data_IF_862334304522
#
_entry.id   IF_862334304522
#
_cell.length_a   1.000
_cell.length_b   1.000
_cell.length_c   1.000
_cell.angle_alpha   90.00
_cell.angle_beta   90.00
_cell.angle_gamma   90.00
#
_symmetry.space_group_name_H-M   'P 1'
#
loop_
_entity.id
_entity.type
_entity.pdbx_description
1 polymer ?
#
# COMPACT_ATOMS: atom_id res chain seq x y z
N UNK A 1 -2.39 29.39 -26.13
CA UNK A 1 -1.86 28.40 -25.52
C UNK A 1 -2.47 27.08 -25.33
N UNK A 2 -1.26 25.82 -25.40
CA UNK A 2 -2.46 24.29 -25.58
C UNK A 2 -2.42 23.93 -24.20
N UNK A 3 -3.88 23.90 -23.71
CA UNK A 3 -4.05 22.58 -22.70
C UNK A 3 -2.98 21.36 -22.35
N UNK A 4 -2.91 20.86 -23.50
CA UNK A 4 -2.21 19.72 -23.65
C UNK A 4 -0.82 19.41 -23.34
N UNK A 5 -0.07 20.02 -23.47
CA UNK A 5 1.46 20.67 -23.42
C UNK A 5 1.34 20.66 -21.51
N UNK A 6 2.08 19.53 -20.74
CA UNK A 6 1.86 19.68 -19.84
C UNK A 6 3.62 19.92 -18.88
N UNK A 7 3.06 21.10 -19.18
CA UNK A 7 4.44 22.02 -18.47
C UNK A 7 4.26 22.59 -17.04
N UNK A 8 3.11 22.33 -16.58
CA UNK A 8 2.96 22.19 -15.09
C UNK A 8 2.92 20.89 -14.29
N UNK A 9 3.97 20.53 -14.02
CA UNK A 9 4.55 19.46 -12.91
C UNK A 9 3.87 19.83 -11.61
N UNK A 10 3.77 20.75 -10.89
CA UNK A 10 3.55 21.23 -9.82
C UNK A 10 2.16 21.13 -9.48
N UNK A 11 1.40 19.89 -10.27
CA UNK A 11 0.08 19.27 -10.28
C UNK A 11 -0.33 18.35 -10.24
N UNK A 12 0.98 17.10 -10.75
CA UNK A 12 0.35 15.80 -10.93
C UNK A 12 -0.09 15.26 -9.84
N UNK A 13 -1.63 14.34 -9.74
CA UNK A 13 -1.90 13.60 -9.02
C UNK A 13 -0.97 12.42 -8.63
N UNK A 14 -0.18 12.42 -8.02
CA UNK A 14 1.13 11.34 -7.81
C UNK A 14 0.07 10.59 -6.86
N UNK A 15 0.50 9.04 -7.70
CA UNK A 15 -0.15 7.70 -7.37
C UNK A 15 0.51 7.82 -5.69
N UNK A 16 -0.01 7.39 -4.83
CA UNK A 16 0.42 6.48 -3.24
C UNK A 16 1.53 5.53 -3.85
N UNK A 17 3.03 5.88 -3.39
CA UNK A 17 4.15 4.58 -3.74
C UNK A 17 4.61 4.41 -2.41
N UNK A 18 5.15 3.18 -2.93
CA UNK A 18 5.83 2.39 -1.89
C UNK A 18 7.41 3.01 -1.21
N UNK A 19 8.03 2.47 -0.49
CA UNK A 19 9.11 3.43 0.13
C UNK A 19 10.30 3.29 -1.06
N UNK A 20 9.96 2.05 -2.33
CA UNK A 20 10.68 1.87 -2.83
C UNK A 20 10.07 2.98 -4.62
N UNK A 21 9.34 3.31 -4.30
CA UNK A 21 8.97 4.30 -5.60
C UNK A 21 7.57 3.75 -6.38
N UNK A 22 7.49 2.22 -5.91
CA UNK A 22 6.40 1.72 -6.50
C UNK A 22 5.33 1.99 -6.09
N UNK A 23 3.86 2.51 -7.83
CA UNK A 23 2.79 3.08 -7.39
C UNK A 23 2.04 1.63 -6.28
N UNK A 24 1.30 2.03 -5.73
CA UNK A 24 0.14 1.37 -5.22
C UNK A 24 -0.81 0.99 -5.95
N UNK A 25 -1.63 -0.45 -6.25
CA UNK A 25 -2.55 -0.70 -6.87
C UNK A 25 -3.68 -1.19 -6.39
N UNK A 26 -5.03 -0.67 -6.69
CA UNK A 26 -6.32 -1.60 -6.43
C UNK A 26 -7.02 -0.20 -5.43
N UNK A 27 -7.24 -1.07 -4.32
CA UNK A 27 -8.02 -0.27 -3.75
C UNK A 27 -7.61 0.64 -2.28
N UNK A 28 -5.55 0.18 -2.59
CA UNK A 28 -5.19 0.65 -1.81
C UNK A 28 -4.91 2.20 -2.24
N UNK A 29 -4.91 2.64 -3.22
CA UNK A 29 -4.86 3.85 -3.83
C UNK A 29 -6.17 4.90 -3.17
N UNK A 30 -7.26 4.20 -3.29
CA UNK A 30 -8.44 4.90 -2.69
C UNK A 30 -7.76 5.44 -1.12
N UNK A 31 -7.99 4.18 -0.41
CA UNK A 31 -7.38 3.88 1.46
C UNK A 31 -6.22 5.08 1.62
N UNK A 32 -5.03 5.25 0.55
CA UNK A 32 -4.32 5.40 1.08
C UNK A 32 -4.41 7.31 0.36
N UNK A 33 -4.75 7.41 -0.52
CA UNK A 33 -5.62 9.01 -0.67
C UNK A 33 -6.37 9.33 -0.11
N UNK A 34 -7.39 8.88 0.24
CA UNK A 34 -8.11 9.00 1.93
C UNK A 34 -7.58 9.71 2.43
N UNK A 35 -6.59 8.84 3.52
CA UNK A 35 -6.11 9.45 4.39
C UNK A 35 -4.92 10.01 3.99
N UNK A 36 -4.42 10.71 3.09
CA UNK A 36 -3.44 11.52 2.96
C UNK A 36 -4.15 12.77 2.81
N UNK A 37 -5.59 13.09 2.28
CA UNK A 37 -6.34 13.69 2.57
C UNK A 37 -6.77 14.12 3.41
N UNK A 38 -6.91 12.87 4.96
CA UNK A 38 -7.94 13.02 5.61
C UNK A 38 -6.61 14.20 6.70
N UNK A 39 -5.35 13.23 6.50
CA UNK A 39 -4.54 13.66 7.64
C UNK A 39 -3.47 14.91 7.03
N UNK A 40 -3.82 15.57 5.73
CA UNK A 40 -2.98 16.77 5.09
C UNK A 40 -1.55 16.30 4.52
N UNK A 41 -1.23 15.56 4.36
CA UNK A 41 0.34 14.96 3.86
C UNK A 41 -0.33 15.27 2.15
N UNK A 42 1.36 15.94 2.03
CA UNK A 42 1.58 16.26 0.56
C UNK A 42 2.42 14.91 -0.22
N UNK A 43 3.04 14.05 0.57
CA UNK A 43 4.03 13.09 0.02
C UNK A 43 2.91 11.82 0.24
N UNK A 44 3.69 11.39 -1.46
CA UNK A 44 2.83 10.43 -1.86
C UNK A 44 3.75 8.85 -0.91
N UNK A 45 4.71 9.20 -0.96
CA UNK A 45 5.24 7.98 -0.37
C UNK A 45 4.71 7.10 1.40
N UNK A 46 4.35 6.07 1.49
CA UNK A 46 4.20 5.52 2.58
C UNK A 46 4.95 4.36 2.31
N UNK A 47 4.80 3.47 3.84
CA UNK A 47 5.94 2.70 3.90
C UNK A 47 5.50 1.67 5.69
N UNK A 48 6.14 0.85 6.12
CA UNK A 48 5.97 0.31 7.00
C UNK A 48 6.98 0.61 8.24
N UNK A 49 6.62 0.34 9.60
CA UNK A 49 7.42 0.61 10.65
C UNK A 49 8.98 0.15 10.57
N UNK A 50 8.82 -0.77 10.37
CA UNK A 50 9.97 -1.58 10.12
C UNK A 50 11.03 -1.06 8.56
N UNK A 51 10.14 -0.45 7.39
CA UNK A 51 10.56 -0.08 6.22
C UNK A 51 11.36 1.33 6.80
N UNK A 52 10.61 2.08 7.90
CA UNK A 52 11.15 3.60 8.56
C UNK A 52 12.20 3.38 9.29
N UNK A 53 12.34 2.61 9.81
CA UNK A 53 13.48 1.75 11.20
C UNK A 53 14.49 1.73 10.23
N UNK A 54 14.33 0.82 9.29
CA UNK A 54 15.70 0.21 8.27
C UNK A 54 16.43 1.76 7.66
N UNK A 55 15.59 2.66 7.50
CA UNK A 55 16.07 3.95 6.73
C UNK A 55 16.67 4.70 7.86
N UNK A 56 16.59 4.64 8.82
CA UNK A 56 16.91 5.93 9.89
C UNK A 56 15.99 6.58 10.32
N UNK A 57 14.64 6.49 9.54
CA UNK A 57 13.42 6.64 10.51
C UNK A 57 13.14 6.63 11.36
N UNK A 58 12.09 7.31 12.49
CA UNK A 58 11.15 6.72 13.32
C UNK A 58 10.02 7.52 13.25
N UNK A 59 8.82 6.29 13.50
CA UNK A 59 7.76 7.11 13.44
C UNK A 59 7.26 8.06 14.80
N UNK A 60 7.00 9.47 14.49
CA UNK A 60 6.40 10.03 15.91
C UNK A 60 5.24 9.28 16.68
N UNK A 61 5.77 9.98 17.76
CA UNK A 61 4.45 9.48 19.10
C UNK A 61 3.53 10.05 18.53
N UNK A 62 2.09 8.84 18.51
CA UNK A 62 1.14 9.25 18.66
C UNK A 62 0.69 9.31 17.25
N UNK A 63 1.72 8.75 16.22
CA UNK A 63 1.08 8.82 15.00
C UNK A 63 0.05 7.55 14.37
N UNK A 64 -0.92 7.39 14.03
CA UNK A 64 -1.84 6.77 13.37
C UNK A 64 -1.03 6.01 11.78
N UNK A 65 -1.21 4.73 11.96
CA UNK A 65 -0.82 4.21 10.66
C UNK A 65 -1.96 3.96 9.76
N UNK A 66 -2.18 4.09 8.38
CA UNK A 66 -3.17 3.69 7.62
C UNK A 66 -3.14 2.46 7.07
N UNK A 67 -3.75 1.53 6.66
CA UNK A 67 -4.32 0.28 6.16
C UNK A 67 -4.09 0.14 4.86
N UNK A 68 -3.29 -0.71 4.37
CA UNK A 68 -3.53 -0.91 3.41
C UNK A 68 -3.39 -2.80 3.31
N UNK A 69 -3.88 -3.13 2.24
CA UNK A 69 -4.64 -4.41 2.12
C UNK A 69 -3.99 -5.60 0.58
N UNK A 70 -3.54 -6.55 0.83
CA UNK A 70 -3.08 -7.95 -0.11
C UNK A 70 -3.72 -8.63 0.07
N UNK A 71 -3.73 -9.12 -1.33
CA UNK A 71 -5.14 -10.14 -1.01
C UNK A 71 -4.04 -11.37 -2.41
N UNK A 72 -4.18 -12.03 -2.03
CA UNK A 72 -3.55 -13.30 -2.74
C UNK A 72 -4.19 -14.39 -2.93
N UNK A 73 -3.87 -16.19 -3.23
CA UNK A 73 -4.55 -17.24 -2.54
C UNK A 73 -2.98 -17.99 -2.58
N UNK A 74 -3.20 -19.08 -2.08
CA UNK A 74 -2.56 -20.01 -1.05
C UNK A 74 -2.84 -21.40 -1.76
N UNK A 75 -2.00 -22.33 -2.69
CA UNK A 75 -1.98 -23.65 -3.39
C UNK A 75 -2.09 -24.56 -1.49
N UNK A 76 -3.06 -25.28 -1.80
CA UNK A 76 -3.14 -26.13 -0.31
C UNK A 76 -3.41 -27.75 -1.06
N UNK A 77 -3.01 -28.68 -0.90
CA UNK A 77 -3.51 -30.48 -0.93
C UNK A 77 -3.52 -30.79 0.25
N UNK A 78 -5.35 -31.34 -0.71
CA UNK A 78 -6.12 -31.97 0.07
C UNK A 78 -6.13 -33.21 -0.30
N UNK A 79 -6.27 -34.56 0.52
CA UNK A 79 -6.92 -35.78 0.06
C UNK A 79 -8.63 -35.75 0.15
N UNK A 80 -8.96 -36.08 -0.80
CA UNK A 80 -10.45 -36.11 -1.47
C UNK A 80 -10.65 -37.15 -0.49
N UNK A 81 -12.49 -37.40 -0.67
CA UNK A 81 -13.34 -38.42 -0.20
C UNK A 81 -12.81 -39.70 -0.88
N UNK A 82 -12.27 -39.98 -2.28
CA UNK A 82 -11.80 -41.14 -2.76
C UNK A 82 -10.60 -41.45 -2.23
N UNK A 83 -9.60 -40.30 -1.47
CA UNK A 83 -8.14 -40.93 -1.09
C UNK A 83 -7.28 -40.00 -2.07
N UNK A 84 -7.47 -39.74 -2.86
CA UNK A 84 -6.82 -38.85 -3.89
C UNK A 84 -6.48 -37.60 -3.78
N UNK A 85 -4.81 -37.35 -3.68
CA UNK A 85 -4.45 -36.24 -3.91
C UNK A 85 -4.71 -34.47 -4.83
N UNK A 86 -5.39 -33.40 -4.24
CA UNK A 86 -6.17 -32.76 -5.09
C UNK A 86 -5.61 -30.87 -4.34
N UNK A 87 -5.28 -30.50 -5.35
CA UNK A 87 -5.10 -29.03 -5.52
C UNK A 87 -6.05 -28.02 -5.09
N UNK A 88 -6.40 -27.73 -3.99
CA UNK A 88 -7.20 -26.44 -4.35
C UNK A 88 -6.36 -25.03 -3.79
N UNK A 89 -6.77 -24.02 -4.32
CA UNK A 89 -6.57 -22.53 -4.34
C UNK A 89 -7.69 -21.38 -3.17
N UNK A 90 -6.84 -21.63 -2.10
CA UNK A 90 -7.61 -20.62 -1.24
C UNK A 90 -6.84 -19.39 -1.24
N UNK A 91 -8.34 -18.49 -1.29
CA UNK A 91 -7.85 -17.09 -1.40
C UNK A 91 -7.85 -16.13 0.33
N UNK A 92 -7.00 -15.55 -0.23
CA UNK A 92 -7.01 -14.90 1.22
C UNK A 92 -6.61 -13.40 1.19
N UNK A 93 -7.38 -12.50 2.20
CA UNK A 93 -6.40 -11.26 2.34
C UNK A 93 -5.83 -10.84 3.88
N UNK A 94 -4.87 -10.33 3.61
CA UNK A 94 -4.18 -10.09 4.69
C UNK A 94 -4.13 -8.46 4.95
N UNK A 95 -4.50 -7.69 6.02
CA UNK A 95 -3.94 -5.99 6.37
C UNK A 95 -2.78 -5.49 6.76
N UNK A 96 -2.02 -4.50 5.97
CA UNK A 96 -0.65 -3.97 6.55
C UNK A 96 -0.97 -2.71 7.20
N UNK A 97 -0.31 -2.36 8.30
CA UNK A 97 -0.59 -0.64 8.77
C UNK A 97 1.21 0.13 8.40
N UNK A 98 1.15 1.21 7.57
CA UNK A 98 2.09 1.62 6.81
C UNK A 98 1.64 3.15 7.42
N UNK A 99 2.92 4.03 7.55
CA UNK A 99 2.89 5.38 8.27
C UNK A 99 3.46 6.06 6.57
N UNK A 100 2.99 7.20 6.12
CA UNK A 100 3.45 8.79 5.50
C UNK A 100 4.54 8.87 5.79
N UNK A 101 5.60 9.23 5.10
CA UNK A 101 7.11 9.96 5.62
C UNK A 101 6.61 10.90 6.20
N UNK A 102 5.37 11.53 6.33
CA UNK A 102 5.93 13.50 6.56
C UNK A 102 4.82 12.96 8.18
N UNK A 103 4.91 11.74 8.98
CA UNK A 103 4.72 11.17 10.02
C UNK A 103 5.62 10.44 10.92
N UNK A 104 6.94 10.45 10.10
CA UNK A 104 8.16 9.66 10.50
C UNK A 104 8.86 10.96 11.02
#
# INVERSE_FOLDING_TARGET
MKPWKGGNASGRITLPVRHNGIPYQGINILLLSGDALEKGYQSPRWMTFKQALELGGNVRKAEHGSLVVYANKVTKTETDAKGDEVEREIPFMKGYTVFNVEGL
#
